data_IF_828323393857
#
_entry.id   IF_828323393857
#
_cell.length_a   1.000
_cell.length_b   1.000
_cell.length_c   1.000
_cell.angle_alpha   90.00
_cell.angle_beta   90.00
_cell.angle_gamma   90.00
#
_symmetry.space_group_name_H-M   'P 1'
#
loop_
_entity.id
_entity.type
_entity.pdbx_description
1 polymer ?
#
# COMPACT_ATOMS: atom_id res chain seq x y z
N UNK A 1 20.02 -24.18 7.95
CA UNK A 1 19.04 -24.09 7.94
C UNK A 1 18.77 -22.21 7.19
N UNK A 2 18.78 -21.68 6.23
CA UNK A 2 18.99 -20.80 5.56
C UNK A 2 17.61 -19.97 5.91
N UNK A 3 17.78 -18.70 6.75
CA UNK A 3 16.56 -18.06 6.79
C UNK A 3 16.01 -17.51 5.59
N UNK A 4 14.60 -18.06 5.95
CA UNK A 4 13.62 -17.63 4.93
C UNK A 4 13.29 -16.24 5.32
N UNK A 5 14.24 -15.44 4.12
CA UNK A 5 13.40 -13.64 4.25
C UNK A 5 11.83 -13.61 4.25
N UNK A 6 11.41 -13.62 5.56
CA UNK A 6 9.65 -13.57 5.56
C UNK A 6 9.39 -12.59 4.59
N UNK A 7 8.66 -13.49 3.78
CA UNK A 7 8.20 -12.54 2.60
C UNK A 7 6.52 -12.28 2.96
N UNK A 8 6.88 -10.21 3.28
CA UNK A 8 5.48 -10.15 3.57
C UNK A 8 3.59 -11.08 2.93
N UNK A 9 2.94 -11.39 3.31
CA UNK A 9 2.16 -12.03 2.97
C UNK A 9 1.07 -11.02 1.93
N UNK A 10 0.51 -11.29 1.19
CA UNK A 10 -0.30 -10.58 0.64
C UNK A 10 -1.71 -9.72 1.13
N UNK A 11 -2.05 -9.78 2.42
CA UNK A 11 -2.79 -9.19 3.12
C UNK A 11 -1.79 -8.19 4.29
N UNK A 12 -0.93 -8.18 4.37
CA UNK A 12 0.01 -7.95 5.11
C UNK A 12 0.42 -6.15 4.37
N UNK A 13 0.50 -6.60 3.11
CA UNK A 13 0.92 -5.38 2.05
C UNK A 13 -0.09 -4.61 1.90
N UNK A 14 -1.53 -5.40 1.43
CA UNK A 14 -2.54 -4.55 1.17
C UNK A 14 -2.79 -4.16 2.53
N UNK A 15 -2.53 -4.11 3.83
CA UNK A 15 -3.01 -3.91 5.34
C UNK A 15 -1.77 -2.27 5.19
N UNK A 16 -0.75 -2.84 5.06
CA UNK A 16 0.12 -1.46 4.98
C UNK A 16 0.22 -0.78 3.89
N UNK A 17 -0.58 -0.58 2.89
CA UNK A 17 -0.64 0.31 1.88
C UNK A 17 -1.40 1.24 1.97
N UNK A 18 -2.86 0.33 2.40
CA UNK A 18 -4.02 0.96 2.99
C UNK A 18 -3.86 1.85 4.34
N UNK A 19 -2.91 1.26 5.46
CA UNK A 19 -2.31 2.56 6.47
C UNK A 19 -2.22 3.62 5.99
N UNK A 20 -0.89 3.73 4.82
CA UNK A 20 -0.30 4.85 4.36
C UNK A 20 -1.07 5.58 3.88
N UNK A 21 -2.31 4.82 3.15
CA UNK A 21 -2.99 5.47 2.43
C UNK A 21 -4.29 7.10 3.27
N UNK A 22 -4.53 5.74 4.30
CA UNK A 22 -4.89 6.50 5.69
C UNK A 22 -4.66 7.78 5.97
N UNK A 23 -3.32 7.72 6.20
CA UNK A 23 -2.61 9.00 6.37
C UNK A 23 -2.67 10.09 5.26
N UNK A 24 -2.58 9.91 4.58
CA UNK A 24 -2.83 11.11 3.43
C UNK A 24 -4.01 11.55 3.06
N UNK A 25 -4.40 12.35 4.14
CA UNK A 25 -5.49 13.25 4.53
C UNK A 25 -6.14 14.55 3.57
N UNK A 26 -4.36 15.28 3.12
CA UNK A 26 -4.18 16.16 2.20
C UNK A 26 -3.05 15.92 1.42
N UNK A 27 -2.59 16.27 0.32
CA UNK A 27 -1.63 16.86 -0.99
C UNK A 27 -0.07 16.63 -0.29
N UNK A 28 0.26 14.92 0.71
CA UNK A 28 1.48 15.35 1.37
C UNK A 28 2.53 14.22 -0.04
N UNK A 29 3.10 15.29 -0.43
CA UNK A 29 4.61 14.58 -1.24
C UNK A 29 5.20 13.71 -0.77
N UNK A 30 5.74 13.59 0.61
CA UNK A 30 6.21 12.70 1.43
C UNK A 30 5.59 11.32 1.52
N UNK A 31 4.13 10.94 1.70
CA UNK A 31 3.27 10.06 2.20
C UNK A 31 3.30 9.67 0.48
N UNK A 32 2.59 10.55 -0.91
CA UNK A 32 2.94 10.13 -2.05
C UNK A 32 4.23 9.08 -2.10
N UNK A 33 5.92 9.82 -2.01
CA UNK A 33 6.98 8.91 -2.11
C UNK A 33 6.63 7.49 -1.40
N UNK A 34 6.08 7.54 -0.13
CA UNK A 34 6.30 6.68 0.59
C UNK A 34 5.43 5.28 -0.14
N UNK A 35 4.09 5.97 -0.75
CA UNK A 35 2.71 4.80 -1.68
C UNK A 35 4.04 4.53 -3.13
N UNK A 36 4.10 5.30 -3.30
CA UNK A 36 5.07 4.93 -4.63
C UNK A 36 6.43 4.29 -4.45
N UNK A 37 7.37 4.10 -3.27
CA UNK A 37 8.37 3.17 -3.01
C UNK A 37 7.69 2.17 -2.69
N UNK A 38 6.35 1.72 -1.59
CA UNK A 38 5.95 0.26 -1.55
C UNK A 38 5.08 -0.32 -2.90
N UNK A 39 4.62 0.72 -3.92
CA UNK A 39 4.23 -0.05 -4.98
C UNK A 39 5.53 -1.01 -5.76
N UNK A 40 6.17 -0.01 -5.85
CA UNK A 40 7.49 -0.45 -6.40
C UNK A 40 8.31 -1.72 -6.08
N UNK A 41 8.37 -1.93 -4.55
CA UNK A 41 8.60 -2.86 -3.85
C UNK A 41 7.75 -3.92 -3.81
N UNK A 42 6.36 -4.42 -4.03
CA UNK A 42 5.18 -4.83 -4.21
C UNK A 42 4.97 -5.19 -5.77
N UNK A 43 5.50 -5.44 -6.76
CA UNK A 43 4.88 -5.34 -8.18
C UNK A 43 4.53 -7.06 -8.19
N UNK A 44 4.88 -7.55 -7.72
CA UNK A 44 4.22 -9.20 -7.49
C UNK A 44 2.40 -8.95 -6.73
N UNK A 45 2.49 -7.82 -6.29
CA UNK A 45 1.17 -7.97 -5.02
C UNK A 45 -0.09 -6.38 -5.65
N UNK A 46 0.89 -6.15 -7.02
CA UNK A 46 -0.15 -4.80 -7.50
C UNK A 46 -1.89 -4.75 -8.18
N UNK A 47 -2.68 -6.11 -8.17
CA UNK A 47 -3.54 -5.68 -7.81
C UNK A 47 -4.26 -5.59 -6.61
N UNK A 48 -3.96 -6.21 -5.50
CA UNK A 48 -4.27 -5.26 -4.17
C UNK A 48 -3.85 -4.47 -3.62
N UNK A 49 -2.78 -3.56 -4.20
CA UNK A 49 -2.55 -2.19 -4.27
C UNK A 49 -3.56 -1.42 -4.72
N UNK A 50 -4.03 -1.39 -6.15
CA UNK A 50 -4.95 -0.73 -6.70
C UNK A 50 -6.36 -1.17 -6.25
N UNK A 51 -6.79 -2.18 -5.96
CA UNK A 51 -8.04 -2.52 -4.69
C UNK A 51 -7.69 -1.44 -3.64
N UNK A 52 -6.92 -1.51 -2.78
CA UNK A 52 -6.46 -1.06 -1.41
C UNK A 52 -6.83 0.86 -2.14
N UNK A 53 -6.26 1.08 -3.14
CA UNK A 53 -6.33 2.76 -3.25
C UNK A 53 -8.16 2.93 -4.19
N UNK A 54 -8.81 1.92 -4.59
CA UNK A 54 -9.80 1.54 -5.46
C UNK A 54 -10.91 2.06 -3.77
N UNK A 55 -10.87 1.02 -3.21
CA UNK A 55 -11.48 1.07 -1.81
C UNK A 55 -11.50 2.62 -0.94
N UNK A 56 -9.94 3.13 -1.11
CA UNK A 56 -9.82 4.43 -0.43
C UNK A 56 -10.30 5.27 -0.73
N UNK A 57 -10.43 5.60 -2.16
CA UNK A 57 -11.24 6.68 -2.60
C UNK A 57 -12.62 6.70 -2.64
N UNK A 58 -13.60 5.43 -2.50
CA UNK A 58 -14.35 5.11 -2.13
C UNK A 58 -15.11 5.78 -1.31
N UNK A 59 -14.36 5.70 -0.22
CA UNK A 59 -14.45 6.23 1.14
C UNK A 59 -14.29 7.97 1.20
N UNK A 60 -13.42 8.41 0.47
CA UNK A 60 -12.87 9.69 0.91
C UNK A 60 -14.36 10.79 -0.30
N UNK A 61 -14.37 9.97 -1.35
CA UNK A 61 -15.47 10.59 -1.89
C UNK A 61 -17.17 11.15 -1.88
N UNK A 62 -17.12 10.44 -1.22
CA UNK A 62 -18.73 10.39 -0.45
C UNK A 62 -18.51 10.63 1.06
#
# INVERSE_FOLDING_TARGET
>A
MILTETTMNSEEIKAEYTSSLTDLTFNSKPLINVLTMLAEENLAHAPLIVEAIEEHLDKVIF
#
